data_IF_377353558001
#
_entry.id   IF_377353558001
#
_cell.length_a   1.000
_cell.length_b   1.000
_cell.length_c   1.000
_cell.angle_alpha   90.00
_cell.angle_beta   90.00
_cell.angle_gamma   90.00
#
_symmetry.space_group_name_H-M   'P 1'
#
loop_
_entity.id
_entity.type
_entity.pdbx_description
1 polymer ?
#
# COMPACT_ATOMS: atom_id res chain seq x y z
N UNK A 1 43.07 2.12 38.67
CA UNK A 1 42.09 0.67 38.51
C UNK A 1 41.03 1.13 39.04
N UNK A 2 40.18 2.18 38.12
CA UNK A 2 38.82 1.97 38.42
C UNK A 2 38.50 3.10 36.74
N UNK A 3 37.59 1.95 35.98
CA UNK A 3 36.81 2.91 35.57
C UNK A 3 36.18 3.97 35.51
N UNK A 4 35.77 4.90 34.30
CA UNK A 4 34.71 6.13 33.72
C UNK A 4 33.27 4.83 33.84
N UNK A 5 32.24 4.98 34.42
CA UNK A 5 31.40 4.00 34.19
C UNK A 5 30.32 5.22 33.15
N UNK A 6 30.97 4.87 31.74
CA UNK A 6 29.94 5.29 30.89
C UNK A 6 28.16 4.98 30.89
N UNK A 7 27.53 6.35 31.40
CA UNK A 7 26.34 6.66 31.33
C UNK A 7 26.02 7.04 30.21
N UNK A 8 25.75 6.25 29.10
CA UNK A 8 25.10 6.08 27.72
C UNK A 8 24.00 6.61 27.88
N UNK A 9 23.09 7.69 29.29
CA UNK A 9 21.69 7.65 29.03
C UNK A 9 21.56 8.45 27.18
N UNK A 10 20.39 7.49 26.60
CA UNK A 10 19.78 8.05 25.55
C UNK A 10 18.90 8.70 25.13
N UNK A 11 20.00 9.70 24.98
CA UNK A 11 19.09 11.06 24.43
C UNK A 11 18.47 10.89 23.18
N UNK A 12 17.52 10.10 22.85
CA UNK A 12 16.58 10.44 21.81
C UNK A 12 16.30 12.31 22.12
N UNK A 13 16.83 12.90 22.15
CA UNK A 13 16.39 14.06 21.80
C UNK A 13 15.20 14.30 21.52
N UNK A 14 13.94 14.86 21.92
CA UNK A 14 12.77 14.90 21.45
C UNK A 14 12.74 15.79 20.42
N UNK A 15 13.13 15.46 19.04
CA UNK A 15 13.38 16.01 18.07
C UNK A 15 11.63 16.51 17.67
N UNK A 16 10.66 17.84 18.33
CA UNK A 16 9.29 18.35 17.93
C UNK A 16 9.21 18.12 16.74
N UNK A 17 10.53 18.08 15.63
CA UNK A 17 9.66 18.46 13.59
C UNK A 17 9.41 16.67 13.67
N UNK A 18 9.99 15.46 14.43
CA UNK A 18 10.09 14.24 13.67
C UNK A 18 8.39 14.08 14.58
N UNK A 19 8.11 13.21 13.25
CA UNK A 19 6.56 12.33 13.38
C UNK A 19 6.55 11.39 14.92
N UNK A 20 5.68 11.50 15.98
CA UNK A 20 5.82 10.46 16.41
C UNK A 20 5.59 8.79 15.95
N UNK A 21 6.58 7.71 16.39
CA UNK A 21 6.40 6.25 15.89
C UNK A 21 5.15 5.94 16.39
N UNK A 22 4.66 5.16 15.36
CA UNK A 22 3.09 4.75 15.02
C UNK A 22 2.31 5.55 15.27
N UNK A 23 2.07 6.86 15.11
CA UNK A 23 1.07 8.05 14.90
C UNK A 23 0.33 7.46 13.52
N UNK A 24 0.47 6.61 13.11
CA UNK A 24 -0.75 5.69 11.85
C UNK A 24 -1.37 4.83 11.70
N UNK A 25 -0.79 3.82 13.15
CA UNK A 25 -1.92 2.80 13.66
C UNK A 25 -3.20 3.08 13.56
N UNK A 26 -4.12 2.36 13.11
CA UNK A 26 -5.16 2.33 13.38
C UNK A 26 -5.70 1.27 14.71
N UNK A 27 -5.16 1.36 15.58
CA UNK A 27 -5.37 0.32 16.65
C UNK A 27 -4.30 0.61 17.45
N UNK A 28 -4.07 1.74 17.92
CA UNK A 28 -3.21 2.31 18.93
C UNK A 28 -3.92 2.44 20.34
N UNK A 29 -3.45 1.71 21.39
CA UNK A 29 -3.77 1.77 22.60
C UNK A 29 -4.13 3.44 23.12
N UNK A 30 -3.35 4.41 22.67
CA UNK A 30 -3.40 5.67 23.33
C UNK A 30 -4.83 6.70 22.22
N UNK A 31 -5.17 5.62 21.44
CA UNK A 31 -5.78 6.40 20.68
C UNK A 31 -7.35 6.63 21.32
N UNK A 32 -7.81 7.74 21.65
CA UNK A 32 -9.22 8.20 22.08
C UNK A 32 -10.49 7.55 21.31
N UNK A 33 -10.27 7.00 20.32
CA UNK A 33 -11.04 6.81 19.46
C UNK A 33 -11.97 5.25 20.15
N UNK A 34 -13.47 5.49 20.34
CA UNK A 34 -13.98 4.40 20.70
C UNK A 34 -13.55 3.10 20.04
N UNK A 35 -13.75 1.84 20.82
CA UNK A 35 -13.63 0.73 20.23
C UNK A 35 -14.51 0.22 18.92
N UNK A 36 -15.86 0.84 18.98
CA UNK A 36 -16.78 0.66 17.56
C UNK A 36 -16.13 1.33 16.50
N UNK A 37 -15.62 2.60 16.73
CA UNK A 37 -15.16 3.30 15.69
C UNK A 37 -13.89 2.90 14.89
N UNK A 38 -13.07 2.55 15.90
CA UNK A 38 -11.64 1.69 15.21
C UNK A 38 -12.08 0.21 14.65
N UNK A 39 -13.01 -0.62 14.99
CA UNK A 39 -13.32 -1.23 14.14
C UNK A 39 -13.86 -0.94 12.55
N UNK A 40 -14.68 0.16 12.97
CA UNK A 40 -15.14 0.55 11.59
C UNK A 40 -14.38 1.19 10.78
N UNK A 41 -13.47 1.45 11.04
CA UNK A 41 -12.52 2.14 10.44
C UNK A 41 -11.53 1.49 9.95
N UNK A 42 -11.38 0.18 10.24
CA UNK A 42 -10.71 -0.57 10.07
C UNK A 42 -11.17 -1.74 9.17
N UNK A 43 -12.02 -2.11 9.11
CA UNK A 43 -13.37 -3.15 8.18
C UNK A 43 -13.17 -1.93 7.17
N UNK A 44 -13.66 -0.68 7.12
CA UNK A 44 -13.49 0.15 5.61
C UNK A 44 -12.42 0.42 4.96
N UNK A 45 -11.16 0.58 5.51
CA UNK A 45 -9.67 0.24 5.18
C UNK A 45 -10.20 -0.77 4.77
N UNK A 46 -9.85 -2.03 5.06
CA UNK A 46 -10.30 -3.25 4.21
C UNK A 46 -10.92 -3.56 3.04
N UNK A 47 -11.86 -3.31 3.37
CA UNK A 47 -12.62 -2.99 1.53
C UNK A 47 -12.42 -1.91 0.81
N UNK A 48 -11.62 -1.27 0.79
CA UNK A 48 -11.09 0.27 0.04
C UNK A 48 -9.68 -0.78 -0.46
N UNK A 49 -8.70 -1.54 0.60
CA UNK A 49 -7.83 -2.01 -0.07
C UNK A 49 -7.91 -3.04 -0.91
N UNK A 50 -9.05 -4.19 -0.36
CA UNK A 50 -9.72 -5.08 -1.64
C UNK A 50 -9.85 -4.16 -2.92
N UNK A 51 -10.96 -3.31 -2.69
CA UNK A 51 -11.05 -2.74 -4.03
C UNK A 51 -9.89 -1.73 -4.72
N UNK A 52 -9.07 -0.89 -4.16
CA UNK A 52 -8.10 -0.64 -4.85
C UNK A 52 -7.08 -1.71 -5.43
N UNK A 53 -6.88 -2.88 -4.58
CA UNK A 53 -6.17 -4.02 -5.34
C UNK A 53 -6.75 -4.42 -6.84
N UNK A 54 -8.22 -4.85 -6.64
CA UNK A 54 -9.18 -5.10 -7.68
C UNK A 54 -8.96 -4.38 -8.47
N UNK A 55 -8.92 -2.85 -8.30
CA UNK A 55 -8.74 -1.91 -9.35
C UNK A 55 -7.58 -1.75 -10.26
N UNK A 56 -6.31 -1.93 -9.22
CA UNK A 56 -5.13 -1.94 -10.00
C UNK A 56 -5.34 -3.39 -10.63
N UNK A 57 -6.03 -4.58 -9.88
CA UNK A 57 -5.61 -5.59 -11.19
C UNK A 57 -6.43 -5.41 -12.80
N UNK A 58 -7.22 -4.85 -12.67
CA UNK A 58 -8.33 -4.23 -14.11
C UNK A 58 -7.58 -3.20 -14.63
N UNK A 59 -7.26 -2.04 -13.88
CA UNK A 59 -6.50 -0.97 -14.55
C UNK A 59 -5.17 -1.77 -15.31
N UNK A 60 -4.42 -2.53 -14.88
CA UNK A 60 -3.17 -2.92 -15.51
C UNK A 60 -1.92 -1.79 -15.36
N UNK A 61 -0.84 -2.87 -15.84
CA UNK A 61 0.28 -1.92 -15.36
C UNK A 61 0.85 -1.01 -16.32
N UNK A 62 0.28 -1.36 -17.89
CA UNK A 62 0.36 -0.35 -19.11
C UNK A 62 -0.08 1.11 -18.29
N UNK A 63 -2.13 0.71 -17.85
CA UNK A 63 -2.61 2.10 -17.77
C UNK A 63 -1.88 2.95 -17.02
N UNK A 64 -1.23 2.46 -15.63
CA UNK A 64 -0.85 3.07 -14.53
C UNK A 64 0.37 4.09 -15.35
N UNK A 65 1.56 3.58 -16.07
CA UNK A 65 2.57 3.99 -17.14
C UNK A 65 2.31 5.13 -17.71
N UNK A 66 0.75 5.24 -18.38
CA UNK A 66 0.05 5.89 -19.70
C UNK A 66 -0.44 6.95 -18.29
N UNK A 67 -1.02 6.76 -17.43
CA UNK A 67 -1.69 7.75 -16.41
C UNK A 67 -0.60 8.66 -15.93
N UNK A 68 0.82 7.83 -15.32
CA UNK A 68 1.72 8.77 -14.99
C UNK A 68 2.75 9.90 -15.99
N UNK A 69 2.44 9.50 -17.05
CA UNK A 69 2.95 10.05 -18.25
C UNK A 69 4.05 9.56 -18.97
N UNK A 70 4.31 8.66 -18.06
CA UNK A 70 5.69 7.83 -18.62
C UNK A 70 4.86 6.55 -19.61
N UNK A 71 6.27 5.85 -20.34
CA UNK A 71 6.20 4.98 -21.60
C UNK A 71 6.19 3.62 -20.81
N UNK A 72 4.98 2.81 -21.10
CA UNK A 72 5.01 1.61 -20.47
C UNK A 72 6.91 0.88 -21.24
N UNK A 73 7.08 -0.62 -20.47
CA UNK A 73 8.35 -1.06 -20.84
C UNK A 73 7.76 -2.05 -22.23
N UNK A 74 8.96 -2.30 -22.84
CA UNK A 74 8.69 -3.25 -23.97
C UNK A 74 7.90 -4.30 -23.54
N UNK A 75 8.15 -5.09 -22.19
CA UNK A 75 7.08 -6.11 -21.61
C UNK A 75 6.35 -6.15 -21.35
N UNK A 76 5.65 -5.09 -20.85
CA UNK A 76 4.64 -5.11 -20.01
C UNK A 76 3.09 -4.74 -21.37
N UNK A 77 3.89 -4.05 -22.27
CA UNK A 77 3.17 -4.00 -23.94
C UNK A 77 2.91 -5.25 -24.38
N UNK A 78 4.01 -5.88 -24.40
CA UNK A 78 3.73 -7.79 -24.93
C UNK A 78 2.51 -8.50 -24.11
N UNK A 79 2.75 -8.22 -22.81
CA UNK A 79 1.83 -8.79 -21.81
C UNK A 79 0.87 -8.33 -21.98
N UNK A 80 0.31 -7.12 -22.21
CA UNK A 80 -1.00 -6.36 -22.32
C UNK A 80 -1.20 -6.81 -23.81
N UNK A 81 -0.47 -7.10 -24.53
CA UNK A 81 -0.93 -7.68 -26.36
C UNK A 81 -1.93 -9.03 -26.02
N UNK A 82 -0.66 -9.47 -25.43
CA UNK A 82 -0.85 -11.16 -25.31
C UNK A 82 -2.18 -11.52 -24.30
N UNK A 83 -3.10 -10.83 -22.97
CA UNK A 83 -3.97 -11.30 -22.65
C UNK A 83 -4.99 -10.63 -23.40
N UNK A 84 -5.07 -9.04 -23.98
CA UNK A 84 -6.40 -8.99 -25.06
C UNK A 84 -6.65 -9.92 -26.15
N UNK A 85 -5.42 -10.79 -26.64
CA UNK A 85 -5.25 -11.24 -27.50
C UNK A 85 -6.23 -12.91 -26.83
N UNK A 86 -5.48 -12.98 -25.89
CA UNK A 86 -5.96 -14.53 -24.81
C UNK A 86 -7.41 -14.41 -24.56
N UNK A 87 -8.10 -13.32 -24.40
CA UNK A 87 -9.39 -12.49 -23.99
C UNK A 87 -10.58 -12.76 -25.29
N UNK A 88 -9.95 -11.87 -26.57
CA UNK A 88 -10.71 -12.42 -27.52
C UNK A 88 -10.81 -13.78 -27.77
N UNK A 89 -9.86 -15.15 -27.42
CA UNK A 89 -9.86 -16.10 -28.24
C UNK A 89 -11.48 -16.88 -26.92
N UNK A 90 -10.79 -16.36 -26.08
CA UNK A 90 -11.74 -16.86 -24.91
C UNK A 90 -13.16 -16.66 -25.31
N UNK A 91 -13.76 -15.36 -25.50
CA UNK A 91 -14.69 -14.70 -26.13
C UNK A 91 -14.97 -15.47 -27.08
N UNK A 92 -14.19 -15.78 -28.55
CA UNK A 92 -14.70 -16.42 -29.78
C UNK A 92 -15.22 -17.85 -29.35
N UNK A 93 -14.27 -18.38 -28.27
CA UNK A 93 -14.83 -19.68 -28.27
C UNK A 93 -15.50 -20.36 -27.06
N UNK A 94 -16.30 -19.07 -26.86
CA UNK A 94 -18.23 -19.09 -25.96
C UNK A 94 -17.51 -19.54 -24.44
N UNK A 95 -16.49 -19.32 -24.11
CA UNK A 95 -16.29 -19.79 -22.61
C UNK A 95 -15.86 -18.97 -21.54
N UNK A 96 -16.24 -17.52 -21.99
CA UNK A 96 -16.58 -16.47 -21.32
C UNK A 96 -17.82 -16.21 -20.61
#
# INVERSE_FOLDING_TARGET
MSSNTDHQEDSKAIRHEEGKENSHQALDSKDEKSIANKLEAAAKAEKEAAAAEKAKKEEGYVFEAEKHGNEPSRGAKIDAQIEADEKAELERKGKA
#
